data_IF_456033675042
#
_entry.id   IF_456033675042
#
_cell.length_a   1.000
_cell.length_b   1.000
_cell.length_c   1.000
_cell.angle_alpha   90.00
_cell.angle_beta   90.00
_cell.angle_gamma   90.00
#
_symmetry.space_group_name_H-M   'P 1'
#
loop_
_entity.id
_entity.type
_entity.pdbx_description
1 polymer ?
#
# COMPACT_ATOMS: atom_id res chain seq x y z
N UNK A 1 -54.88 13.41 12.13
CA UNK A 1 -54.24 14.38 12.94
C UNK A 1 -53.25 13.98 14.19
N UNK A 2 -52.31 13.29 13.91
CA UNK A 2 -51.47 13.12 15.37
C UNK A 2 -50.04 12.46 14.90
N UNK A 3 -49.61 12.04 13.59
CA UNK A 3 -48.23 11.62 12.87
C UNK A 3 -47.72 12.72 12.24
N UNK A 4 -48.16 14.26 11.75
CA UNK A 4 -47.93 15.32 11.01
C UNK A 4 -46.72 16.34 11.95
N UNK A 5 -47.19 16.37 13.26
CA UNK A 5 -46.52 17.33 14.03
C UNK A 5 -44.81 16.95 14.15
N UNK A 6 -44.67 15.39 14.61
CA UNK A 6 -43.35 15.40 15.07
C UNK A 6 -42.05 15.61 14.05
N UNK A 7 -42.69 15.97 12.50
CA UNK A 7 -41.55 16.47 11.83
C UNK A 7 -41.22 18.53 12.25
N UNK A 8 -41.82 18.41 12.65
CA UNK A 8 -41.64 20.09 12.92
C UNK A 8 -40.64 20.21 14.17
N UNK A 9 -39.77 19.66 14.63
CA UNK A 9 -39.10 19.84 15.51
C UNK A 9 -37.47 19.56 15.53
N UNK A 10 -37.25 19.06 14.50
CA UNK A 10 -35.92 19.29 14.13
C UNK A 10 -35.14 20.59 13.14
N UNK A 11 -36.21 21.69 13.26
CA UNK A 11 -35.78 23.05 12.61
C UNK A 11 -35.69 24.19 13.37
N UNK A 12 -35.69 23.67 14.71
CA UNK A 12 -35.58 24.98 15.23
C UNK A 12 -34.36 25.17 16.58
N UNK A 13 -32.94 25.59 16.12
CA UNK A 13 -31.87 24.89 17.49
C UNK A 13 -30.74 25.45 16.77
N UNK A 14 -30.00 25.55 15.04
CA UNK A 14 -29.19 25.84 15.12
C UNK A 14 -28.91 26.83 13.83
N UNK A 15 -28.50 28.03 14.61
CA UNK A 15 -28.40 29.72 13.77
C UNK A 15 -26.91 28.96 12.39
N UNK A 16 -27.47 29.26 10.80
CA UNK A 16 -26.42 29.17 10.44
C UNK A 16 -24.86 29.51 10.83
N UNK A 17 -24.85 30.30 11.42
CA UNK A 17 -23.33 31.11 12.52
C UNK A 17 -22.51 29.97 13.24
N UNK A 18 -23.68 28.64 14.06
CA UNK A 18 -23.36 28.00 15.24
C UNK A 18 -22.97 26.34 14.42
N UNK A 19 -23.65 26.65 13.02
CA UNK A 19 -23.52 25.38 12.18
C UNK A 19 -21.87 25.74 11.28
N UNK A 20 -21.55 26.59 10.99
CA UNK A 20 -20.22 27.20 10.73
C UNK A 20 -19.27 27.49 11.63
N UNK A 21 -19.54 27.65 13.08
CA UNK A 21 -18.48 27.67 13.93
C UNK A 21 -18.13 26.57 14.62
N UNK A 22 -18.77 25.13 13.80
CA UNK A 22 -18.20 23.58 14.59
C UNK A 22 -17.31 23.38 12.94
N UNK A 23 -17.73 24.32 12.05
CA UNK A 23 -17.27 23.59 10.92
C UNK A 23 -15.46 24.50 10.33
N UNK A 24 -15.72 25.55 11.33
CA UNK A 24 -14.35 26.71 11.13
C UNK A 24 -12.71 25.84 11.43
N UNK A 25 -12.91 25.37 11.58
CA UNK A 25 -10.75 24.73 11.22
C UNK A 25 -11.15 23.69 9.98
N UNK A 26 -12.05 23.35 9.52
CA UNK A 26 -12.06 22.79 8.33
C UNK A 26 -11.68 23.47 7.29
N UNK A 27 -11.78 24.55 6.68
CA UNK A 27 -12.04 25.23 5.48
C UNK A 27 -10.55 25.19 5.36
N UNK A 28 -9.36 25.73 6.19
CA UNK A 28 -8.01 25.54 5.96
C UNK A 28 -7.52 24.51 5.84
N UNK A 29 -7.47 23.32 6.45
CA UNK A 29 -6.43 22.21 6.21
C UNK A 29 -7.57 21.47 5.27
N UNK A 30 -9.06 21.75 4.69
CA UNK A 30 -9.24 20.81 3.31
C UNK A 30 -8.92 21.87 2.33
N UNK A 31 -8.54 23.20 2.17
CA UNK A 31 -7.88 23.93 1.02
C UNK A 31 -6.20 23.67 0.96
N UNK A 32 -5.47 23.59 2.54
CA UNK A 32 -4.26 23.39 1.70
C UNK A 32 -3.95 21.33 1.49
N UNK A 33 -4.83 21.02 2.02
CA UNK A 33 -4.73 19.01 1.16
C UNK A 33 -6.05 18.88 0.17
N UNK A 34 -6.84 19.93 -0.06
CA UNK A 34 -7.46 19.62 -1.59
C UNK A 34 -7.03 19.83 -2.24
N UNK A 35 -6.05 20.71 -2.55
CA UNK A 35 -5.10 21.29 -3.59
C UNK A 35 -4.05 20.46 -4.13
N UNK A 36 -3.65 19.46 -3.20
CA UNK A 36 -2.38 18.73 -3.17
C UNK A 36 -2.42 17.27 -3.14
N UNK A 37 -3.70 16.41 -2.78
CA UNK A 37 -3.51 15.31 -2.44
C UNK A 37 -2.75 14.28 -3.49
N UNK A 38 -3.13 14.35 -4.89
CA UNK A 38 -2.37 13.86 -6.27
C UNK A 38 -0.73 14.38 -6.01
N UNK A 39 -0.10 15.23 -5.13
CA UNK A 39 1.20 15.28 -5.09
C UNK A 39 2.30 14.44 -4.43
N UNK A 40 1.42 14.42 -3.05
CA UNK A 40 1.48 13.61 -1.97
C UNK A 40 1.58 11.63 -2.50
N UNK A 41 0.24 11.41 -3.28
CA UNK A 41 0.43 10.49 -3.58
C UNK A 41 0.89 9.53 -5.02
N UNK A 42 1.35 10.66 -6.05
CA UNK A 42 2.96 10.99 -6.93
C UNK A 42 4.26 10.93 -6.48
N UNK A 43 4.34 11.78 -5.56
CA UNK A 43 5.54 11.61 -4.89
C UNK A 43 6.33 10.22 -3.80
N UNK A 44 4.84 9.64 -3.65
CA UNK A 44 4.76 8.38 -3.03
C UNK A 44 5.22 7.12 -3.60
N UNK A 45 4.45 7.76 -5.38
CA UNK A 45 4.61 6.48 -6.22
C UNK A 45 6.09 6.84 -6.90
N UNK A 46 6.25 7.59 -7.02
CA UNK A 46 7.72 8.27 -7.73
C UNK A 46 8.79 7.42 -6.83
N UNK A 47 8.61 8.02 -5.63
CA UNK A 47 9.75 7.55 -4.66
C UNK A 47 9.77 5.75 -4.51
N UNK A 48 9.05 5.26 -4.36
CA UNK A 48 8.40 3.17 -4.73
C UNK A 48 9.09 2.96 -6.20
N UNK A 49 8.90 3.93 -7.22
CA UNK A 49 9.12 3.76 -8.59
C UNK A 49 10.89 3.59 -8.54
N UNK A 50 11.38 4.57 -7.84
CA UNK A 50 12.89 4.88 -7.68
C UNK A 50 13.64 3.78 -7.28
N UNK A 51 12.77 3.22 -6.13
CA UNK A 51 13.37 2.31 -5.19
C UNK A 51 13.21 1.17 -6.01
N UNK A 52 12.22 0.90 -6.54
CA UNK A 52 12.20 -0.71 -7.81
C UNK A 52 13.01 -0.50 -8.42
N UNK A 53 13.27 0.68 -9.04
CA UNK A 53 14.19 0.99 -10.04
C UNK A 53 16.03 0.19 -9.96
N UNK A 54 16.13 0.88 -8.50
CA UNK A 54 16.99 0.68 -8.34
C UNK A 54 17.28 -0.80 -7.71
N UNK A 55 16.27 -1.61 -7.23
CA UNK A 55 16.24 -3.05 -7.36
C UNK A 55 16.57 -3.65 -8.36
N UNK A 56 15.86 -3.15 -9.87
CA UNK A 56 15.88 -3.82 -11.00
C UNK A 56 17.15 -3.71 -11.81
N UNK A 57 17.92 -2.32 -11.21
CA UNK A 57 19.02 -2.20 -11.96
C UNK A 57 20.64 -3.33 -10.67
N UNK A 58 19.72 -2.88 -9.90
CA UNK A 58 21.01 -3.91 -8.88
C UNK A 58 21.16 -5.49 -8.86
N UNK A 59 19.80 -6.43 -9.05
CA UNK A 59 19.76 -7.87 -9.40
C UNK A 59 20.77 -8.14 -10.69
N UNK A 60 20.42 -7.78 -11.62
CA UNK A 60 20.99 -7.98 -12.98
C UNK A 60 22.44 -7.36 -13.38
N UNK A 61 22.57 -6.55 -12.15
CA UNK A 61 24.67 -6.26 -12.08
C UNK A 61 25.04 -7.13 -11.47
N UNK A 62 24.47 -7.94 -10.33
CA UNK A 62 24.87 -8.78 -9.12
C UNK A 62 24.68 -10.20 -9.76
N UNK A 63 23.45 -10.15 -10.75
CA UNK A 63 23.59 -11.83 -11.11
C UNK A 63 24.68 -11.61 -12.33
N UNK A 64 24.86 -11.15 -12.92
CA UNK A 64 25.50 -10.54 -13.92
C UNK A 64 27.64 -11.01 -13.62
N UNK A 65 27.42 -10.35 -12.57
CA UNK A 65 28.92 -10.41 -11.94
C UNK A 65 29.28 -12.14 -11.75
N UNK A 66 28.07 -12.50 -10.89
CA UNK A 66 28.01 -14.07 -10.69
C UNK A 66 28.44 -15.08 -11.82
N UNK A 67 27.32 -14.54 -12.82
CA UNK A 67 27.68 -15.50 -14.09
C UNK A 67 29.34 -15.66 -14.77
N UNK A 68 30.18 -13.89 -14.63
CA UNK A 68 31.49 -13.69 -14.92
C UNK A 68 32.33 -14.45 -14.32
N UNK A 69 31.60 -15.36 -12.63
CA UNK A 69 32.55 -15.83 -11.97
C UNK A 69 32.22 -17.50 -12.34
N UNK A 70 31.41 -18.12 -13.13
CA UNK A 70 31.10 -19.15 -13.65
C UNK A 70 30.03 -19.58 -13.27
N UNK A 71 29.47 -18.97 -12.32
CA UNK A 71 27.99 -19.29 -11.15
C UNK A 71 26.61 -19.80 -12.74
N UNK A 72 26.59 -20.80 -12.83
CA UNK A 72 24.81 -20.69 -13.50
C UNK A 72 23.69 -19.86 -12.66
N UNK A 73 23.06 -18.96 -13.38
CA UNK A 73 21.87 -18.56 -13.14
C UNK A 73 20.29 -19.80 -12.49
N UNK A 74 20.96 -20.17 -11.73
CA UNK A 74 19.77 -21.10 -10.79
C UNK A 74 18.82 -20.24 -10.64
N UNK A 75 17.31 -20.27 -10.66
CA UNK A 75 16.27 -19.55 -10.21
C UNK A 75 16.34 -19.21 -8.15
N UNK A 76 16.90 -19.85 -8.00
CA UNK A 76 17.60 -19.80 -6.09
C UNK A 76 18.12 -18.54 -5.91
N UNK A 77 19.31 -18.30 -6.81
CA UNK A 77 19.70 -16.78 -6.53
C UNK A 77 19.30 -15.69 -6.76
N UNK A 78 17.60 -16.07 -7.35
CA UNK A 78 16.66 -14.57 -7.09
C UNK A 78 15.94 -14.65 -5.07
N UNK A 79 16.26 -16.16 -4.64
CA UNK A 79 15.40 -15.67 -3.15
C UNK A 79 15.93 -15.10 -1.82
N UNK A 80 17.04 -14.43 -1.77
CA UNK A 80 17.73 -14.09 -0.94
C UNK A 80 17.10 -12.66 -0.94
N UNK A 81 16.66 -11.62 -1.67
CA UNK A 81 15.75 -10.51 -1.67
C UNK A 81 14.43 -10.53 -1.06
N UNK A 82 13.68 -11.94 -1.13
CA UNK A 82 12.51 -11.95 -0.75
C UNK A 82 12.17 -12.41 0.71
N UNK A 83 13.37 -13.35 1.61
CA UNK A 83 13.37 -13.32 2.56
C UNK A 83 13.69 -12.28 3.40
N UNK A 84 15.04 -10.78 2.88
CA UNK A 84 14.56 -9.49 3.96
C UNK A 84 13.28 -9.23 3.64
N UNK A 85 12.30 -9.46 2.63
CA UNK A 85 10.88 -9.10 2.77
C UNK A 85 10.55 -9.32 3.95
N UNK A 86 10.07 -10.72 4.43
CA UNK A 86 9.69 -11.80 5.51
C UNK A 86 9.91 -10.99 7.01
N UNK A 87 11.06 -10.28 7.38
CA UNK A 87 11.28 -9.51 8.51
C UNK A 87 10.91 -7.95 8.72
N UNK A 88 10.97 -7.61 7.21
CA UNK A 88 10.38 -6.37 7.16
C UNK A 88 9.01 -6.11 7.10
N UNK A 89 8.79 -6.68 6.60
CA UNK A 89 6.76 -6.69 6.89
C UNK A 89 5.95 -6.40 7.77
N UNK A 90 6.22 -7.41 8.90
CA UNK A 90 5.98 -7.22 10.14
C UNK A 90 6.43 -6.35 11.24
N UNK A 91 7.75 -5.87 11.15
CA UNK A 91 8.54 -4.73 11.61
C UNK A 91 7.86 -3.55 10.83
N UNK A 92 7.37 -3.34 9.85
CA UNK A 92 6.67 -2.10 9.13
C UNK A 92 5.41 -2.29 9.65
N UNK A 93 4.54 -2.93 10.38
CA UNK A 93 3.36 -2.83 10.53
C UNK A 93 3.46 -2.75 12.28
N UNK A 94 4.23 -2.90 13.15
CA UNK A 94 4.59 -2.67 14.17
C UNK A 94 5.25 -1.17 14.26
N UNK A 95 5.68 -0.94 13.25
CA UNK A 95 6.14 0.63 12.82
C UNK A 95 4.99 1.91 12.84
N UNK A 96 4.04 0.55 12.39
CA UNK A 96 3.09 2.25 12.17
C UNK A 96 1.73 1.58 12.87
N UNK A 97 1.71 0.79 13.51
CA UNK A 97 0.85 0.19 15.00
C UNK A 97 1.03 1.52 16.14
N UNK A 98 2.72 1.67 16.35
CA UNK A 98 2.56 2.12 17.69
C UNK A 98 2.57 3.33 17.36
N UNK A 99 2.71 4.63 16.71
CA UNK A 99 2.20 5.88 16.79
C UNK A 99 1.18 6.17 16.34
N UNK A 100 0.18 5.06 16.31
CA UNK A 100 -1.35 5.08 16.14
C UNK A 100 -1.73 5.01 17.39
N UNK A 101 -0.86 4.58 18.22
CA UNK A 101 -1.57 4.57 20.36
C UNK A 101 -0.90 5.09 20.40
N UNK A 102 0.50 6.12 20.33
CA UNK A 102 1.19 7.16 20.90
C UNK A 102 0.78 8.34 20.91
N UNK A 103 -0.32 8.58 20.33
CA UNK A 103 -0.38 9.85 19.63
C UNK A 103 0.45 11.29 19.49
N UNK A 104 1.84 9.80 18.42
CA UNK A 104 2.99 10.69 18.14
C UNK A 104 3.03 11.60 17.03
N UNK A 105 4.02 12.29 16.84
CA UNK A 105 4.04 13.33 15.68
C UNK A 105 3.73 12.66 14.40
N UNK A 106 2.47 13.47 13.54
CA UNK A 106 1.76 12.87 12.47
C UNK A 106 2.76 11.85 11.15
N UNK A 107 3.81 12.46 11.11
CA UNK A 107 5.25 12.18 10.05
C UNK A 107 5.53 10.78 10.42
N UNK A 108 5.32 10.29 11.87
CA UNK A 108 6.04 8.81 12.22
C UNK A 108 5.03 7.55 11.51
N UNK A 109 3.63 7.73 11.48
CA UNK A 109 3.65 6.80 10.88
C UNK A 109 3.08 6.81 9.49
N UNK A 110 3.42 7.93 8.57
CA UNK A 110 3.98 8.13 6.75
C UNK A 110 5.14 7.42 6.55
N UNK A 111 5.78 7.81 7.94
CA UNK A 111 7.34 6.99 7.20
C UNK A 111 7.84 5.59 7.57
N UNK A 112 6.81 5.11 8.42
CA UNK A 112 5.85 3.49 8.55
C UNK A 112 5.62 3.20 7.39
N UNK A 113 4.45 3.50 7.00
CA UNK A 113 3.60 3.00 5.49
C UNK A 113 4.62 3.33 4.68
N UNK A 114 5.48 4.17 4.69
CA UNK A 114 6.39 4.60 3.26
C UNK A 114 6.86 2.69 3.24
N UNK A 115 7.46 2.33 4.20
CA UNK A 115 8.69 1.69 4.27
C UNK A 115 8.36 0.25 4.49
N UNK A 116 6.95 0.10 5.02
CA UNK A 116 6.23 -0.84 4.46
C UNK A 116 5.69 -1.03 3.21
N UNK A 117 5.27 -0.39 2.60
CA UNK A 117 4.86 -0.51 1.25
C UNK A 117 5.96 -0.75 -0.06
N UNK A 118 6.94 0.09 0.04
CA UNK A 118 8.24 -0.29 -0.36
C UNK A 118 8.86 -1.76 -0.11
N UNK A 119 8.43 -2.64 0.88
CA UNK A 119 8.91 -3.78 1.09
C UNK A 119 8.21 -4.74 0.84
N UNK A 120 6.32 -4.40 0.67
CA UNK A 120 5.80 -5.05 0.15
C UNK A 120 5.80 -5.13 -1.31
N UNK A 121 6.01 -4.62 -2.12
CA UNK A 121 6.15 -4.31 -3.79
C UNK A 121 7.43 -4.97 -4.12
N UNK A 122 8.83 -4.44 -3.13
CA UNK A 122 9.98 -5.54 -3.40
C UNK A 122 9.82 -6.75 -3.69
N UNK A 123 9.08 -7.17 -2.50
CA UNK A 123 8.84 -9.21 -2.37
C UNK A 123 8.00 -9.51 -3.70
N UNK A 124 7.23 -8.95 -3.73
CA UNK A 124 5.75 -9.32 -5.27
C UNK A 124 6.73 -9.29 -6.07
N UNK A 125 7.54 -8.30 -6.32
CA UNK A 125 8.30 -8.20 -7.67
C UNK A 125 9.04 -9.93 -7.89
N UNK A 126 9.97 -9.92 -6.51
CA UNK A 126 11.21 -10.90 -6.28
C UNK A 126 10.24 -11.97 -6.68
N UNK A 127 8.92 -12.09 -6.26
CA UNK A 127 8.05 -13.58 -6.24
C UNK A 127 7.33 -13.85 -8.01
N UNK A 128 7.12 -12.29 -8.39
CA UNK A 128 6.61 -12.86 -9.88
C UNK A 128 7.80 -13.17 -10.84
N UNK A 129 8.89 -13.33 -10.79
CA UNK A 129 10.26 -13.12 -11.71
C UNK A 129 10.40 -14.54 -11.31
N UNK A 130 11.09 -14.90 -9.97
CA UNK A 130 11.07 -16.14 -9.17
C UNK A 130 10.30 -17.42 -9.81
N UNK A 131 8.73 -17.04 -9.83
CA UNK A 131 7.52 -17.74 -10.52
C UNK A 131 7.91 -18.13 -12.10
N UNK A 132 8.36 -16.89 -12.66
CA UNK A 132 8.64 -16.82 -14.25
C UNK A 132 9.39 -17.42 -14.22
N UNK A 133 11.01 -17.76 -13.63
CA UNK A 133 12.62 -18.49 -14.18
C UNK A 133 12.34 -20.00 -13.31
N UNK A 134 11.17 -20.03 -12.40
CA UNK A 134 11.16 -21.66 -11.94
C UNK A 134 10.15 -22.34 -12.75
N UNK A 135 9.77 -22.04 -14.14
CA UNK A 135 8.75 -22.55 -14.62
C UNK A 135 8.66 -21.84 -16.33
N UNK A 136 9.74 -21.82 -16.67
CA UNK A 136 9.87 -21.84 -17.95
C UNK A 136 9.20 -22.20 -19.24
N UNK A 137 8.39 -23.67 -19.36
CA UNK A 137 7.91 -23.88 -20.05
C UNK A 137 5.99 -23.65 -19.63
N UNK A 138 5.90 -22.95 -18.97
CA UNK A 138 4.32 -22.72 -18.30
C UNK A 138 4.14 -21.42 -17.45
N UNK A 139 5.31 -20.33 -17.80
CA UNK A 139 5.50 -19.18 -17.21
C UNK A 139 4.39 -18.49 -17.46
N UNK A 140 3.45 -18.02 -18.94
CA UNK A 140 2.61 -17.69 -18.82
C UNK A 140 1.30 -17.69 -17.68
N UNK A 141 0.75 -19.25 -17.66
CA UNK A 141 -0.04 -19.80 -16.54
C UNK A 141 0.41 -19.14 -14.99
N UNK A 142 1.41 -19.43 -15.05
CA UNK A 142 1.96 -19.27 -13.28
C UNK A 142 1.46 -17.73 -13.14
N UNK A 143 2.06 -16.98 -13.86
CA UNK A 143 1.76 -15.46 -14.23
C UNK A 143 0.09 -15.12 -13.43
N UNK A 144 -0.74 -15.61 -14.87
CA UNK A 144 -1.88 -15.85 -14.54
C UNK A 144 -2.82 -16.23 -13.41
N UNK A 145 -2.15 -17.28 -13.04
CA UNK A 145 -2.69 -18.14 -11.94
C UNK A 145 -2.56 -17.21 -10.10
N UNK A 146 -1.44 -16.86 -10.53
CA UNK A 146 -1.35 -15.72 -9.41
C UNK A 146 -1.99 -14.39 -9.41
N UNK A 147 -2.72 -14.25 -10.07
CA UNK A 147 -3.67 -12.82 -10.37
C UNK A 147 -5.03 -13.79 -10.17
N UNK A 148 -5.09 -14.47 -10.63
CA UNK A 148 -6.49 -15.43 -10.39
C UNK A 148 -6.33 -15.51 -8.63
N UNK A 149 -5.57 -15.98 -8.13
CA UNK A 149 -5.42 -16.37 -6.74
C UNK A 149 -6.23 -14.89 -6.08
N UNK A 150 -5.47 -13.99 -6.15
CA UNK A 150 -5.75 -12.39 -6.01
C UNK A 150 -7.25 -12.14 -6.24
N UNK A 151 -7.45 -12.17 -7.18
CA UNK A 151 -8.80 -11.94 -8.18
C UNK A 151 -10.07 -12.51 -6.81
N UNK A 152 -9.59 -14.51 -6.63
CA UNK A 152 -10.26 -15.05 -5.95
C UNK A 152 -10.61 -14.17 -4.04
N UNK A 153 -9.44 -13.87 -3.79
CA UNK A 153 -8.97 -13.30 -2.20
C UNK A 153 -10.05 -11.88 -2.06
N UNK A 154 -10.22 -11.18 -3.01
CA UNK A 154 -11.15 -9.67 -3.22
C UNK A 154 -13.01 -10.21 -3.50
N UNK A 155 -12.98 -11.27 -4.48
CA UNK A 155 -14.51 -12.03 -4.23
C UNK A 155 -15.02 -12.47 -3.36
N UNK A 156 -14.03 -13.35 -2.56
CA UNK A 156 -14.18 -13.92 -1.38
C UNK A 156 -14.77 -13.10 -0.15
N UNK A 157 -13.87 -11.90 0.06
CA UNK A 157 -13.89 -10.51 0.99
C UNK A 157 -15.39 -9.81 0.35
N UNK A 158 -15.84 -9.32 -0.84
CA UNK A 158 -17.14 -8.88 -1.12
C UNK A 158 -17.80 -9.87 -0.53
N UNK A 159 -18.04 -11.27 -0.83
CA UNK A 159 -19.19 -12.20 -0.28
C UNK A 159 -19.00 -12.26 1.26
N UNK A 160 -17.89 -11.61 1.72
CA UNK A 160 -18.56 -11.50 3.48
C UNK A 160 -19.43 -10.01 3.27
N UNK A 161 -19.06 -9.29 2.77
CA UNK A 161 -19.68 -7.72 3.04
C UNK A 161 -21.17 -7.51 2.66
N UNK A 162 -21.59 -8.45 2.20
CA UNK A 162 -23.09 -8.07 1.91
C UNK A 162 -24.12 -9.27 2.82
N UNK A 163 -23.60 -9.93 3.38
CA UNK A 163 -23.96 -10.45 4.82
C UNK A 163 -24.05 -9.55 6.30
#
# INVERSE_FOLDING_TARGET
MSKLIRLRSWDQGSSPTELNSQLEPLPIIQREIGGFPWAHIALGLALAACLVGLFVAVLPTTLQSLTRLGGCITSESRLPPMMDGYWAIPLGLIWYGWPAQAHTHWIVPILGTRAFGVKVIMSFMSANTYMGDSNLIHAASVSVASTAVRSWSALFYLSQNHR
#
